data_IF_918700377286
#
_entry.id   IF_918700377286
#
_cell.length_a   1.000
_cell.length_b   1.000
_cell.length_c   1.000
_cell.angle_alpha   90.00
_cell.angle_beta   90.00
_cell.angle_gamma   90.00
#
_symmetry.space_group_name_H-M   'P 1'
#
loop_
_entity.id
_entity.type
_entity.pdbx_description
1 polymer ?
#
# COMPACT_ATOMS: atom_id res chain seq x y z
N UNK A 1 16.98 27.82 -38.14
CA UNK A 1 16.61 26.42 -38.21
C UNK A 1 15.40 26.99 -37.62
N UNK A 2 14.45 26.03 -38.57
CA UNK A 2 12.91 26.44 -38.40
C UNK A 2 12.08 25.70 -38.22
N UNK A 3 12.00 25.52 -36.18
CA UNK A 3 11.39 24.52 -35.70
C UNK A 3 10.28 24.55 -36.03
N UNK A 4 9.79 23.38 -36.62
CA UNK A 4 8.39 23.09 -36.80
C UNK A 4 7.89 22.68 -35.81
N UNK A 5 6.49 23.40 -35.45
CA UNK A 5 5.55 23.16 -34.88
C UNK A 5 4.94 21.93 -34.60
N UNK A 6 5.02 21.30 -34.02
CA UNK A 6 4.12 20.01 -34.42
C UNK A 6 2.78 20.47 -33.73
N UNK A 7 1.92 20.36 -35.00
CA UNK A 7 0.03 20.57 -34.95
C UNK A 7 -0.08 19.26 -33.65
N UNK A 8 -0.63 19.87 -32.46
CA UNK A 8 -1.41 18.74 -31.68
C UNK A 8 -2.86 18.38 -32.72
N UNK A 9 -2.78 16.87 -32.87
CA UNK A 9 -3.53 16.09 -33.75
C UNK A 9 -4.46 16.03 -32.54
N UNK A 10 -5.62 16.31 -32.76
CA UNK A 10 -7.27 16.07 -31.58
C UNK A 10 -6.67 14.35 -31.62
N UNK A 11 -6.47 13.88 -30.11
CA UNK A 11 -6.30 12.17 -30.05
C UNK A 11 -7.58 11.95 -30.03
N UNK A 12 -8.17 10.83 -30.10
CA UNK A 12 -9.68 10.39 -30.19
C UNK A 12 -9.93 9.87 -28.81
N UNK A 13 -10.78 10.15 -28.33
CA UNK A 13 -11.09 9.32 -27.47
C UNK A 13 -11.65 8.03 -27.46
N UNK A 14 -11.05 6.97 -26.47
CA UNK A 14 -11.34 5.80 -26.92
C UNK A 14 -13.28 5.44 -26.09
N UNK A 15 -13.77 4.37 -25.91
CA UNK A 15 -14.96 4.14 -25.62
C UNK A 15 -14.65 3.33 -24.76
N UNK A 16 -15.20 2.99 -23.34
CA UNK A 16 -15.34 2.36 -22.37
C UNK A 16 -15.17 1.04 -22.59
N UNK A 17 -14.95 0.65 -21.59
CA UNK A 17 -14.48 -1.41 -22.34
C UNK A 17 -15.35 -1.42 -20.74
N UNK A 18 -15.68 -3.11 -20.89
CA UNK A 18 -17.01 -3.72 -20.54
C UNK A 18 -16.05 -3.73 -18.68
N UNK A 19 -14.98 -3.82 -18.83
CA UNK A 19 -14.37 -3.82 -17.49
C UNK A 19 -13.78 -2.66 -16.71
N UNK A 20 -13.97 -1.28 -17.43
CA UNK A 20 -14.06 0.04 -17.27
C UNK A 20 -15.12 0.93 -17.85
N UNK A 21 -16.15 0.66 -17.13
CA UNK A 21 -17.54 1.50 -17.89
C UNK A 21 -17.12 3.12 -17.21
N UNK A 22 -16.84 3.70 -16.57
CA UNK A 22 -16.58 4.98 -15.83
C UNK A 22 -15.15 4.83 -15.39
N UNK A 23 -15.06 6.43 -14.94
CA UNK A 23 -14.09 7.12 -15.02
C UNK A 23 -13.01 6.69 -13.28
N UNK A 24 -14.39 6.55 -12.45
CA UNK A 24 -13.75 5.77 -10.97
C UNK A 24 -13.23 4.56 -11.23
N UNK A 25 -14.47 3.90 -11.96
CA UNK A 25 -13.76 2.19 -12.25
C UNK A 25 -12.42 2.40 -13.11
N UNK A 26 -11.75 3.26 -13.70
CA UNK A 26 -10.42 3.55 -14.15
C UNK A 26 -9.55 4.24 -13.32
N UNK A 27 -9.96 5.20 -12.49
CA UNK A 27 -8.82 5.55 -11.30
C UNK A 27 -8.79 4.25 -10.34
N UNK A 28 -9.43 3.54 -10.19
CA UNK A 28 -9.20 2.29 -8.87
C UNK A 28 -8.44 1.62 -9.81
N UNK A 29 -8.74 1.24 -11.10
CA UNK A 29 -7.87 0.19 -11.68
C UNK A 29 -6.39 0.50 -12.08
N UNK A 30 -5.98 1.83 -12.26
CA UNK A 30 -4.63 1.99 -12.14
C UNK A 30 -4.10 2.63 -10.79
N UNK A 31 -4.55 2.17 -9.57
CA UNK A 31 -4.34 2.79 -8.22
C UNK A 31 -3.77 3.42 -7.95
N UNK A 32 -2.70 3.31 -7.41
CA UNK A 32 -1.94 4.59 -6.24
C UNK A 32 -2.66 5.88 -6.03
N UNK A 33 -3.75 5.16 -5.63
CA UNK A 33 -5.07 6.30 -4.49
C UNK A 33 -5.11 7.38 -5.37
N UNK A 34 -5.70 7.21 -6.73
CA UNK A 34 -5.83 8.04 -8.01
C UNK A 34 -7.04 8.23 -7.62
N UNK A 35 -8.40 7.40 -6.96
CA UNK A 35 -9.54 7.47 -6.66
C UNK A 35 -9.98 8.81 -6.20
N UNK A 36 -9.30 9.28 -5.28
CA UNK A 36 -9.74 10.63 -4.49
C UNK A 36 -9.91 11.97 -5.64
N UNK A 37 -9.33 11.33 -6.84
CA UNK A 37 -9.46 12.87 -7.34
C UNK A 37 -10.88 12.53 -8.66
N UNK A 38 -11.59 11.32 -8.24
CA UNK A 38 -12.64 11.35 -9.08
C UNK A 38 -13.60 12.74 -9.28
N UNK A 39 -14.03 13.41 -8.51
CA UNK A 39 -14.47 14.57 -8.41
C UNK A 39 -13.70 15.33 -9.45
N UNK A 40 -12.59 15.69 -9.79
CA UNK A 40 -11.77 16.20 -10.80
C UNK A 40 -12.31 15.87 -12.19
N UNK A 41 -12.99 14.98 -12.37
CA UNK A 41 -13.34 14.27 -13.91
C UNK A 41 -14.54 14.07 -13.86
N UNK A 42 -15.53 14.82 -14.09
CA UNK A 42 -16.88 14.56 -14.03
C UNK A 42 -17.38 13.69 -15.22
N UNK A 43 -16.72 13.54 -15.98
CA UNK A 43 -17.08 12.69 -17.46
C UNK A 43 -15.75 11.90 -17.94
N UNK A 44 -16.10 10.98 -18.51
CA UNK A 44 -15.15 10.21 -19.39
C UNK A 44 -14.33 10.78 -20.94
N UNK A 45 -15.31 11.74 -21.10
CA UNK A 45 -14.63 12.71 -22.23
C UNK A 45 -13.27 14.31 -21.35
N UNK A 46 -14.18 13.80 -20.12
CA UNK A 46 -13.08 15.27 -19.34
C UNK A 46 -11.48 14.52 -18.76
N UNK A 47 -12.00 13.02 -18.62
CA UNK A 47 -10.26 12.41 -18.42
C UNK A 47 -9.55 12.49 -19.57
N UNK A 48 -10.15 12.12 -20.87
CA UNK A 48 -9.52 11.97 -21.83
C UNK A 48 -8.73 13.32 -22.49
N UNK A 49 -9.58 13.90 -22.01
CA UNK A 49 -9.46 15.83 -22.57
C UNK A 49 -8.28 16.57 -21.88
N UNK A 50 -8.33 16.32 -20.96
CA UNK A 50 -8.17 17.27 -19.59
C UNK A 50 -6.58 17.37 -19.87
N UNK A 51 -5.94 18.49 -19.75
CA UNK A 51 -4.79 18.68 -19.75
C UNK A 51 -3.81 18.85 -18.56
N UNK A 52 -2.87 18.75 -17.97
CA UNK A 52 -1.86 18.40 -17.12
C UNK A 52 -2.09 20.15 -16.41
N UNK A 53 -1.97 21.39 -17.10
CA UNK A 53 -2.63 22.46 -16.48
C UNK A 53 -4.17 22.72 -15.86
N UNK A 54 -4.94 21.77 -16.04
CA UNK A 54 -6.36 22.03 -15.87
C UNK A 54 -6.28 21.32 -14.42
N UNK A 55 -5.58 19.87 -14.62
CA UNK A 55 -5.65 18.69 -13.46
C UNK A 55 -4.54 19.63 -12.51
N UNK A 56 -3.81 20.50 -12.45
CA UNK A 56 -3.07 21.31 -11.79
C UNK A 56 -4.03 22.52 -10.78
N UNK A 57 -4.67 23.20 -12.06
CA UNK A 57 -5.80 23.83 -11.38
C UNK A 57 -6.76 23.13 -10.47
N UNK A 58 -7.23 22.26 -10.71
CA UNK A 58 -8.23 21.27 -9.99
C UNK A 58 -7.36 20.22 -8.29
N UNK A 59 -5.92 21.04 -8.12
CA UNK A 59 -5.78 20.40 -6.83
C UNK A 59 -4.84 19.21 -7.10
N UNK A 60 -4.56 18.22 -8.31
CA UNK A 60 -4.13 17.24 -8.48
C UNK A 60 -2.67 17.17 -8.14
N UNK A 61 -1.75 16.25 -7.72
CA UNK A 61 -0.46 16.55 -6.84
C UNK A 61 -0.11 16.17 -8.54
N UNK A 62 1.49 16.57 -8.20
CA UNK A 62 2.11 16.43 -10.11
C UNK A 62 2.79 14.93 -10.23
N UNK A 63 3.20 14.16 -9.33
CA UNK A 63 2.99 12.99 -9.22
C UNK A 63 1.84 12.22 -9.76
N UNK A 64 0.93 12.32 -9.27
CA UNK A 64 -0.46 11.87 -9.95
C UNK A 64 -0.78 12.69 -11.29
N UNK A 65 -1.08 13.55 -11.35
CA UNK A 65 -1.17 14.27 -13.16
C UNK A 65 -0.30 13.53 -14.13
N UNK A 66 1.08 13.13 -13.73
CA UNK A 66 1.64 12.60 -14.53
C UNK A 66 1.08 10.91 -14.76
N UNK A 67 0.96 10.73 -13.60
CA UNK A 67 0.99 8.79 -13.56
C UNK A 67 -0.56 8.93 -14.32
N UNK A 68 -1.29 9.56 -14.08
CA UNK A 68 -3.11 9.35 -14.42
C UNK A 68 -2.73 9.12 -16.66
N UNK A 69 -1.75 10.76 -16.82
CA UNK A 69 -1.95 11.30 -18.38
C UNK A 69 -1.13 10.02 -18.56
N UNK A 70 0.03 9.00 -18.30
CA UNK A 70 1.08 8.10 -18.75
C UNK A 70 -0.53 6.73 -18.80
N UNK A 71 -1.32 6.59 -17.97
CA UNK A 71 -2.23 5.41 -18.29
C UNK A 71 -3.03 5.99 -19.07
N UNK A 72 -3.45 7.25 -19.25
CA UNK A 72 -4.72 7.94 -19.95
C UNK A 72 -4.19 7.44 -21.61
N UNK A 73 -3.26 7.32 -22.03
CA UNK A 73 -2.19 7.29 -22.85
C UNK A 73 -1.94 5.89 -23.25
N UNK A 74 -1.85 5.26 -22.01
CA UNK A 74 -1.75 3.58 -22.29
C UNK A 74 -2.73 3.36 -23.04
N UNK A 75 -4.02 3.21 -22.20
CA UNK A 75 -5.63 2.90 -22.17
C UNK A 75 -6.22 2.92 -23.74
N UNK A 76 -5.64 4.67 -24.30
CA UNK A 76 -5.58 4.99 -25.81
C UNK A 76 -4.82 3.81 -26.98
N UNK A 77 -3.88 2.91 -26.57
CA UNK A 77 -3.06 2.31 -27.43
C UNK A 77 -2.87 0.98 -26.89
N UNK A 78 -3.54 0.21 -25.87
CA UNK A 78 -3.90 -1.05 -25.83
C UNK A 78 -5.38 -1.14 -24.96
N UNK A 79 -6.14 -0.23 -24.96
CA UNK A 79 -7.75 -0.44 -24.55
C UNK A 79 -7.90 -1.40 -23.39
N UNK A 80 -6.59 -1.59 -22.69
CA UNK A 80 -6.38 -1.80 -21.01
C UNK A 80 -5.71 -1.10 -20.33
N UNK A 81 -5.82 -1.02 -19.07
CA UNK A 81 -4.80 -0.66 -17.67
C UNK A 81 -4.40 -1.66 -16.76
N UNK A 82 -3.31 -1.45 -16.04
CA UNK A 82 -3.13 -2.03 -14.94
C UNK A 82 -2.08 -1.13 -14.06
N UNK A 83 -2.03 -1.57 -12.51
CA UNK A 83 -1.58 -0.54 -11.72
C UNK A 83 0.00 -0.70 -12.00
N UNK A 84 0.62 0.19 -12.01
CA UNK A 84 2.11 0.05 -12.15
C UNK A 84 2.78 0.12 -10.79
N UNK A 85 3.12 -0.35 -10.04
CA UNK A 85 3.41 -0.31 -8.62
C UNK A 85 4.80 0.50 -8.33
N UNK A 86 4.96 1.22 -7.34
CA UNK A 86 5.73 1.97 -6.85
C UNK A 86 7.17 0.76 -6.05
N UNK A 87 8.38 0.93 -6.73
CA UNK A 87 9.32 0.41 -6.16
C UNK A 87 9.92 0.67 -4.30
N UNK A 88 9.47 0.14 -3.73
CA UNK A 88 9.66 0.17 -2.06
C UNK A 88 10.75 0.14 -1.60
N UNK A 89 11.45 0.10 -0.87
CA UNK A 89 13.15 -0.31 -0.18
C UNK A 89 12.67 -0.97 0.60
N UNK A 90 12.85 -2.29 0.75
CA UNK A 90 13.00 -3.41 1.90
C UNK A 90 14.10 -3.41 3.03
N UNK A 91 13.47 -3.02 4.22
CA UNK A 91 14.06 -3.27 5.55
C UNK A 91 15.46 -2.08 5.68
N UNK A 92 15.10 -0.92 4.54
CA UNK A 92 15.96 0.51 4.97
C UNK A 92 16.94 0.49 3.96
N UNK A 93 16.98 -0.12 2.42
CA UNK A 93 17.53 -0.70 1.81
C UNK A 93 18.93 -1.12 1.67
N UNK A 94 19.54 -1.60 1.03
CA UNK A 94 21.25 -1.84 1.24
C UNK A 94 21.80 -1.78 2.03
N UNK A 95 22.50 -0.17 2.17
CA UNK A 95 23.48 0.53 2.86
C UNK A 95 22.58 0.13 4.48
N UNK A 96 21.44 0.17 4.82
CA UNK A 96 20.68 0.19 6.17
C UNK A 96 20.23 -0.99 6.67
N UNK A 97 20.01 -2.66 5.87
CA UNK A 97 19.87 -3.18 5.87
C UNK A 97 20.51 -4.58 7.34
N UNK A 98 21.77 -4.13 7.22
CA UNK A 98 22.84 -4.64 8.40
C UNK A 98 21.94 -4.32 9.83
N UNK A 99 21.80 -2.46 9.71
CA UNK A 99 21.32 -2.29 10.88
C UNK A 99 20.13 -2.65 11.47
N UNK A 100 18.88 -2.48 10.81
CA UNK A 100 17.79 -2.94 10.69
C UNK A 100 18.08 -4.76 11.15
N UNK A 101 18.47 -5.91 10.57
CA UNK A 101 18.18 -7.10 11.09
C UNK A 101 19.07 -6.69 12.44
N UNK A 102 20.23 -5.72 12.62
CA UNK A 102 20.63 -5.94 13.82
C UNK A 102 19.86 -5.42 15.05
N UNK A 103 18.79 -4.62 15.12
CA UNK A 103 17.88 -3.88 16.06
C UNK A 103 16.83 -4.95 16.24
N UNK A 104 16.49 -5.72 14.76
CA UNK A 104 15.54 -6.59 14.81
C UNK A 104 15.61 -7.85 15.74
N UNK A 105 16.90 -8.50 15.63
CA UNK A 105 17.37 -9.98 16.57
C UNK A 105 17.69 -9.19 17.92
N UNK A 106 17.77 -7.92 18.56
CA UNK A 106 17.90 -7.24 19.85
C UNK A 106 15.97 -7.50 19.87
N UNK A 107 15.04 -7.05 19.30
CA UNK A 107 14.01 -7.00 19.86
C UNK A 107 13.64 -8.23 19.75
N UNK A 108 13.71 -9.15 19.43
CA UNK A 108 13.11 -10.66 19.54
C UNK A 108 13.90 -11.10 20.57
N UNK A 109 14.94 -11.29 20.81
CA UNK A 109 15.91 -11.57 22.57
C UNK A 109 14.86 -11.47 23.32
N UNK A 110 14.65 -10.04 23.56
CA UNK A 110 14.11 -9.16 24.53
C UNK A 110 12.65 -9.88 24.61
N UNK A 111 11.84 -9.75 23.66
CA UNK A 111 10.27 -10.27 23.90
C UNK A 111 10.69 -11.99 23.99
N UNK A 112 11.81 -12.54 23.69
CA UNK A 112 11.47 -14.22 24.00
C UNK A 112 11.99 -13.82 25.56
N UNK A 113 12.96 -13.28 25.97
CA UNK A 113 13.29 -13.39 27.77
C UNK A 113 11.80 -12.98 28.39
N UNK A 114 11.23 -11.58 28.07
CA UNK A 114 10.23 -11.31 28.32
C UNK A 114 9.27 -12.71 28.49
N UNK A 115 8.40 -13.18 27.47
CA UNK A 115 8.09 -14.53 27.23
C UNK A 115 8.19 -15.49 28.07
N UNK A 116 9.29 -16.21 28.43
CA UNK A 116 10.31 -17.06 28.69
C UNK A 116 9.85 -16.63 30.39
N UNK A 117 10.28 -15.40 31.54
CA UNK A 117 9.75 -14.73 32.27
C UNK A 117 8.50 -15.04 32.72
N UNK A 118 7.86 -14.76 32.00
CA UNK A 118 5.95 -15.01 31.85
C UNK A 118 5.70 -16.56 31.98
N UNK A 119 6.03 -17.25 31.63
CA UNK A 119 6.20 -18.59 31.14
C UNK A 119 6.61 -19.67 32.94
N UNK A 120 7.87 -18.97 33.36
CA UNK A 120 8.19 -19.52 33.85
C UNK A 120 7.25 -18.88 35.30
N UNK A 121 6.69 -18.08 35.60
CA UNK A 121 6.21 -17.04 36.75
C UNK A 121 4.74 -18.23 36.66
N UNK A 122 3.97 -18.40 35.60
CA UNK A 122 2.86 -19.08 35.50
C UNK A 122 3.32 -20.68 35.98
N UNK A 123 4.01 -21.37 35.14
CA UNK A 123 4.69 -22.38 36.02
C UNK A 123 5.14 -22.60 37.44
N UNK A 124 5.43 -21.71 37.83
CA UNK A 124 5.76 -21.26 39.50
C UNK A 124 4.86 -21.39 40.30
N UNK A 125 3.84 -21.13 40.37
CA UNK A 125 2.17 -20.69 40.00
C UNK A 125 1.65 -21.98 40.07
N UNK A 126 1.68 -22.62 39.03
CA UNK A 126 1.08 -23.81 39.10
C UNK A 126 1.10 -25.20 39.40
N UNK A 127 2.83 -24.87 39.95
CA UNK A 127 3.64 -25.96 41.06
C UNK A 127 3.13 -25.65 42.24
N UNK A 128 3.07 -24.14 42.46
CA UNK A 128 2.79 -23.48 43.87
C UNK A 128 1.56 -24.00 44.68
N UNK A 129 0.60 -24.30 43.60
CA UNK A 129 -0.98 -24.64 43.99
C UNK A 129 -1.20 -26.41 43.72
N UNK A 130 -0.18 -27.10 43.02
CA UNK A 130 0.06 -28.74 42.76
C UNK A 130 0.61 -28.97 44.47
N UNK A 131 1.29 -27.95 45.22
CA UNK A 131 2.18 -28.39 45.94
C UNK A 131 1.38 -28.27 47.20
N UNK A 132 0.66 -27.18 47.22
CA UNK A 132 -0.54 -26.69 48.22
C UNK A 132 -1.50 -27.79 48.50
N UNK A 133 -2.13 -28.07 47.29
CA UNK A 133 -2.83 -29.22 47.05
C UNK A 133 -2.40 -30.77 47.62
N UNK A 134 -1.33 -30.46 47.38
CA UNK A 134 -0.74 -32.35 48.14
C UNK A 134 -0.70 -32.25 49.66
N UNK A 135 -0.39 -30.93 49.85
CA UNK A 135 0.14 -30.75 51.64
C UNK A 135 -1.14 -30.73 52.12
N UNK A 136 -1.96 -30.38 51.50
CA UNK A 136 -3.97 -30.53 52.56
C UNK A 136 -4.03 -31.90 52.25
N UNK A 137 -4.28 -32.78 51.13
CA UNK A 137 -4.43 -34.25 51.55
C UNK A 137 -3.74 -34.88 52.22
N UNK A 138 -2.29 -34.94 52.32
CA UNK A 138 -1.93 -35.37 52.97
C UNK A 138 -1.78 -35.21 54.88
N UNK A 139 -2.63 -34.04 54.94
CA UNK A 139 -2.83 -34.14 56.36
C UNK A 139 -4.40 -34.84 56.90
N UNK A 140 -5.15 -35.06 55.71
CA UNK A 140 -6.24 -35.83 55.68
C UNK A 140 -6.44 -37.17 56.06
N UNK A 141 -4.82 -38.21 56.00
CA UNK A 141 -4.84 -39.28 55.63
C UNK A 141 -4.12 -39.96 57.19
N UNK A 142 -4.07 -39.47 57.74
CA UNK A 142 -3.70 -39.39 59.36
C UNK A 142 -4.62 -38.90 60.22
#
# INVERSE_FOLDING_TARGET
MFRAYSTKVSKAIPKPSNEITDVSAFLKSIGRNCVEYVEAFPTWDALFTSSGREMKAAGIDTTKRKYILHQVEVYRQSGNVSPTPLSRKINGGERKLNQHLAKKRVLERIQLAKDLKAFRKQQNATTSLYNKFEKLHENETL
#
